data_IF_833256060814
#
_entry.id   IF_833256060814
#
_cell.length_a   1.000
_cell.length_b   1.000
_cell.length_c   1.000
_cell.angle_alpha   90.00
_cell.angle_beta   90.00
_cell.angle_gamma   90.00
#
_symmetry.space_group_name_H-M   'P 1'
#
loop_
_entity.id
_entity.type
_entity.pdbx_description
1 polymer ?
#
# COMPACT_ATOMS: atom_id res chain seq x y z
N UNK A 1 -31.19 13.64 -19.33
CA UNK A 1 -29.90 13.18 -19.26
C UNK A 1 -29.51 13.79 -18.92
N UNK A 2 -28.22 13.05 -17.62
CA UNK A 2 -27.49 13.79 -16.55
C UNK A 2 -26.32 13.55 -17.04
N UNK A 3 -25.47 14.59 -17.16
CA UNK A 3 -23.95 14.77 -17.26
C UNK A 3 -23.16 14.98 -16.20
N UNK A 4 -23.32 13.86 -15.64
CA UNK A 4 -22.15 13.40 -14.60
C UNK A 4 -20.59 12.98 -15.07
N UNK A 5 -19.86 13.50 -15.60
CA UNK A 5 -18.50 13.59 -15.99
C UNK A 5 -17.79 13.55 -14.79
N UNK A 6 -17.72 12.62 -14.01
CA UNK A 6 -16.27 11.95 -13.25
C UNK A 6 -16.63 10.38 -13.08
N UNK A 7 -15.54 9.44 -12.84
CA UNK A 7 -14.44 9.35 -12.59
C UNK A 7 -13.54 8.37 -13.17
N UNK A 8 -12.26 8.53 -13.15
CA UNK A 8 -11.82 7.37 -13.20
C UNK A 8 -10.92 6.37 -11.97
N UNK A 9 -10.77 5.32 -12.11
CA UNK A 9 -10.30 4.54 -10.41
C UNK A 9 -9.20 5.29 -9.94
N UNK A 10 -9.54 5.61 -8.95
CA UNK A 10 -8.01 6.32 -7.96
C UNK A 10 -6.96 4.86 -8.31
N UNK A 11 -5.62 5.55 -8.56
CA UNK A 11 -4.53 4.80 -8.32
C UNK A 11 -4.05 5.05 -7.12
N UNK A 12 -3.79 3.90 -6.81
CA UNK A 12 -2.97 3.76 -5.41
C UNK A 12 -2.01 2.26 -5.02
N UNK A 13 -0.79 2.57 -4.54
CA UNK A 13 -0.01 1.48 -4.07
C UNK A 13 -0.20 0.50 -2.76
N UNK A 14 0.24 -0.31 -2.63
CA UNK A 14 0.30 -0.94 -1.16
C UNK A 14 1.67 -2.00 -1.31
N UNK A 15 2.53 -1.84 -0.39
CA UNK A 15 3.49 -2.31 0.21
C UNK A 15 3.52 -3.94 1.52
N UNK A 16 3.65 -4.80 1.63
CA UNK A 16 4.05 -5.62 1.94
C UNK A 16 5.38 -5.89 2.07
N UNK A 17 5.90 -5.10 3.19
CA UNK A 17 7.23 -5.24 3.70
C UNK A 17 7.23 -6.76 4.93
N UNK A 18 8.12 -7.55 4.80
CA UNK A 18 8.26 -8.55 5.71
C UNK A 18 9.73 -8.56 6.20
N UNK A 19 9.67 -9.14 7.35
CA UNK A 19 10.93 -9.41 7.91
C UNK A 19 10.87 -10.17 9.20
N UNK A 20 11.71 -11.47 9.14
CA UNK A 20 11.67 -12.63 9.95
C UNK A 20 10.73 -13.64 10.31
N UNK A 21 9.49 -13.05 9.53
CA UNK A 21 7.67 -13.67 9.87
C UNK A 21 7.32 -12.52 9.99
N UNK A 22 7.31 -11.42 10.07
CA UNK A 22 6.68 -10.21 10.64
C UNK A 22 6.34 -9.14 9.40
N UNK A 23 5.45 -8.58 9.62
CA UNK A 23 4.40 -7.98 8.42
C UNK A 23 4.95 -6.18 9.28
N UNK A 24 5.26 -4.95 8.61
CA UNK A 24 5.24 -3.76 8.69
C UNK A 24 3.67 -3.45 8.46
N UNK A 25 2.88 -3.02 8.99
CA UNK A 25 1.63 -2.81 9.45
C UNK A 25 1.33 -1.56 9.50
N UNK A 26 0.63 -0.48 9.57
CA UNK A 26 0.42 1.51 10.19
C UNK A 26 -1.02 0.90 10.59
N UNK A 27 -1.51 1.59 11.89
CA UNK A 27 -2.42 2.05 12.85
C UNK A 27 -2.89 3.66 12.45
N UNK A 28 -3.76 3.67 11.78
CA UNK A 28 -3.86 4.90 10.84
C UNK A 28 -5.71 5.54 11.16
N UNK A 29 -5.68 6.25 11.21
CA UNK A 29 -7.13 7.40 11.14
C UNK A 29 -8.20 7.07 9.98
N UNK A 30 -8.99 6.35 9.96
CA UNK A 30 -10.14 6.64 8.40
C UNK A 30 -11.17 7.32 8.68
N UNK A 31 -11.63 8.45 7.87
CA UNK A 31 -12.94 9.17 8.57
C UNK A 31 -14.07 8.31 7.79
N UNK A 32 -13.95 6.87 7.47
CA UNK A 32 -15.02 6.08 7.07
C UNK A 32 -14.93 5.10 8.42
N UNK A 33 -14.39 4.67 9.03
CA UNK A 33 -14.29 4.05 10.26
C UNK A 33 -14.68 4.57 11.93
N UNK A 34 -15.35 3.55 12.57
CA UNK A 34 -15.32 4.07 14.23
C UNK A 34 -14.38 4.35 14.76
N UNK A 35 -12.87 3.82 14.57
CA UNK A 35 -12.02 3.64 15.14
C UNK A 35 -10.74 3.42 14.14
N UNK A 36 -9.41 3.08 14.86
CA UNK A 36 -7.93 2.85 14.16
C UNK A 36 -8.42 1.86 13.50
N UNK A 37 -7.74 1.80 12.27
CA UNK A 37 -7.42 0.75 11.14
C UNK A 37 -6.10 0.46 10.89
N UNK A 38 -6.25 -0.85 10.58
CA UNK A 38 -5.02 -1.36 10.38
C UNK A 38 -4.60 -1.57 8.63
N UNK A 39 -3.42 -1.28 7.99
CA UNK A 39 -3.51 -1.12 7.04
C UNK A 39 -1.70 -1.16 6.11
N UNK A 40 -1.48 -2.00 5.03
CA UNK A 40 -0.07 -1.78 4.47
C UNK A 40 0.23 -0.48 4.40
N UNK A 41 1.71 -0.08 4.17
CA UNK A 41 1.36 1.31 3.98
C UNK A 41 1.80 1.46 2.70
N UNK A 42 0.34 2.28 2.06
CA UNK A 42 -0.21 2.68 1.26
C UNK A 42 -0.91 3.86 0.86
N UNK A 43 -0.94 4.37 -0.33
CA UNK A 43 -1.50 5.90 -0.64
C UNK A 43 -1.37 5.60 -2.04
N UNK A 44 -1.61 6.95 -2.66
CA UNK A 44 -1.68 7.42 -4.16
C UNK A 44 -1.14 7.80 -4.53
N UNK A 45 -1.03 7.29 -6.05
CA UNK A 45 0.22 7.78 -7.26
C UNK A 45 -0.21 9.64 -7.22
N UNK A 46 0.82 10.04 -6.73
CA UNK A 46 0.95 11.60 -7.31
C UNK A 46 1.31 11.81 -8.70
N UNK A 47 0.89 13.10 -9.06
CA UNK A 47 0.83 13.46 -10.84
C UNK A 47 2.54 13.55 -10.83
N UNK A 48 3.17 12.75 -11.77
CA UNK A 48 4.22 12.89 -12.62
C UNK A 48 5.86 11.94 -11.89
N UNK A 49 4.74 11.00 -11.00
CA UNK A 49 5.66 9.51 -10.06
C UNK A 49 5.27 8.53 -10.72
N UNK A 50 6.30 7.23 -11.20
CA UNK A 50 5.99 6.29 -11.23
C UNK A 50 5.00 5.03 -10.15
N UNK A 51 4.58 3.96 -10.24
CA UNK A 51 4.11 3.20 -9.06
C UNK A 51 5.35 2.68 -7.98
N UNK A 52 5.98 2.15 -8.95
CA UNK A 52 7.31 1.93 -7.74
C UNK A 52 7.92 3.12 -6.79
N UNK A 53 7.65 4.36 -7.48
CA UNK A 53 8.79 6.17 -6.86
C UNK A 53 7.12 5.65 -5.71
N UNK A 54 6.47 6.10 -6.14
CA UNK A 54 5.07 6.23 -5.15
C UNK A 54 5.31 4.76 -3.75
N UNK A 55 5.57 3.65 -4.22
CA UNK A 55 5.49 2.29 -3.13
C UNK A 55 6.78 3.14 -2.04
N UNK A 56 8.15 3.12 -2.47
CA UNK A 56 8.79 3.76 -1.89
C UNK A 56 8.43 5.21 -0.77
N UNK A 57 7.59 6.19 -1.29
CA UNK A 57 7.66 7.36 -0.96
C UNK A 57 6.64 6.75 0.15
N UNK A 58 5.63 6.38 -0.08
CA UNK A 58 4.11 6.04 0.87
C UNK A 58 4.59 5.53 2.07
N UNK A 59 5.59 4.23 1.59
CA UNK A 59 5.98 3.45 2.96
C UNK A 59 7.13 3.83 3.66
N UNK A 60 7.94 5.00 3.36
CA UNK A 60 8.86 6.01 4.04
C UNK A 60 8.08 7.15 5.00
N UNK A 61 7.25 7.67 4.08
CA UNK A 61 5.78 8.94 4.64
C UNK A 61 5.55 8.42 5.67
N UNK A 62 4.74 6.88 5.80
CA UNK A 62 3.50 6.46 6.61
C UNK A 62 4.20 5.55 7.83
N UNK A 63 5.68 4.91 7.43
CA UNK A 63 6.42 4.29 8.45
C UNK A 63 7.85 4.96 8.75
N UNK A 64 8.65 5.82 8.79
CA UNK A 64 9.75 6.23 8.33
C UNK A 64 10.94 4.95 8.03
N UNK A 65 10.55 4.07 6.96
CA UNK A 65 11.35 2.85 6.57
C UNK A 65 11.95 3.06 5.58
N UNK A 66 12.79 3.29 4.88
CA UNK A 66 13.91 2.43 3.84
C UNK A 66 13.33 0.98 3.54
N UNK A 67 12.46 0.79 2.08
CA UNK A 67 12.79 -0.71 1.71
C UNK A 67 13.51 -0.51 0.21
N UNK A 68 13.48 -2.10 -0.21
CA UNK A 68 13.84 -2.28 -1.28
C UNK A 68 12.81 -2.89 -1.81
N UNK A 69 12.03 -2.61 -3.13
CA UNK A 69 10.74 -3.20 -3.26
C UNK A 69 11.36 -4.60 -4.03
N UNK A 70 10.89 -6.05 -3.75
CA UNK A 70 11.85 -6.85 -4.49
C UNK A 70 10.70 -7.84 -6.04
N UNK A 71 9.74 -7.54 -5.74
CA UNK A 71 8.25 -8.09 -6.24
C UNK A 71 7.12 -7.37 -6.49
N UNK A 72 6.39 -7.30 -7.77
CA UNK A 72 5.27 -7.55 -7.79
C UNK A 72 4.01 -8.33 -6.88
N UNK A 73 3.15 -8.03 -6.74
CA UNK A 73 2.16 -9.05 -5.61
C UNK A 73 1.26 -9.33 -6.77
N UNK A 74 0.37 -7.85 -7.16
CA UNK A 74 -0.02 -8.04 -8.39
C UNK A 74 -1.22 -7.08 -8.11
N UNK A 75 -2.42 -7.11 -8.64
CA UNK A 75 -3.36 -5.88 -9.05
C UNK A 75 -5.02 -6.04 -8.06
N UNK A 76 -5.25 -5.12 -7.68
CA UNK A 76 -6.47 -5.22 -7.15
C UNK A 76 -7.21 -3.99 -7.39
N UNK A 77 -8.58 -4.64 -7.80
CA UNK A 77 -9.79 -3.76 -8.11
C UNK A 77 -10.54 -3.67 -6.93
N UNK A 78 -11.20 -2.66 -6.22
CA UNK A 78 -11.74 -2.85 -5.12
C UNK A 78 -12.76 -1.40 -5.35
N UNK A 79 -14.32 -1.65 -4.56
CA UNK A 79 -14.86 0.12 -4.70
C UNK A 79 -15.22 0.30 -3.30
N UNK A 80 -14.57 1.07 -2.75
CA UNK A 80 -15.03 1.19 -0.92
C UNK A 80 -16.37 1.86 -1.01
N UNK A 81 -16.93 1.98 0.25
CA UNK A 81 -18.61 2.57 1.08
C UNK A 81 -18.54 3.87 0.44
N UNK A 82 -17.88 4.62 -0.20
CA UNK A 82 -17.93 5.79 -0.36
C UNK A 82 -18.23 6.08 -2.08
N UNK A 83 -18.17 4.99 -2.89
CA UNK A 83 -18.63 4.67 -4.04
C UNK A 83 -17.45 4.83 -5.28
N UNK A 84 -16.30 4.91 -4.42
CA UNK A 84 -14.76 4.97 -5.29
C UNK A 84 -14.36 3.42 -4.96
N UNK A 85 -13.70 3.94 -7.24
CA UNK A 85 -13.26 3.07 -6.95
C UNK A 85 -11.91 2.84 -7.51
N UNK A 86 -10.97 2.20 -6.50
CA UNK A 86 -9.34 1.85 -6.25
C UNK A 86 -8.79 0.88 -7.21
N UNK A 87 -7.72 1.38 -7.73
CA UNK A 87 -6.75 0.88 -9.18
C UNK A 87 -5.71 0.30 -7.83
N UNK A 88 -5.09 -0.69 -7.50
CA UNK A 88 -4.11 -0.72 -6.19
C UNK A 88 -3.22 -1.89 -6.88
N UNK A 89 -2.06 -1.07 -7.12
CA UNK A 89 -0.73 -2.11 -7.34
C UNK A 89 -0.48 -2.89 -5.80
N UNK A 90 0.11 -4.06 -5.60
CA UNK A 90 0.60 -4.29 -4.15
C UNK A 90 2.24 -5.02 -4.80
N UNK A 91 2.86 -4.53 -4.14
CA UNK A 91 4.64 -4.90 -3.76
C UNK A 91 5.04 -5.53 -2.32
N UNK A 92 6.15 -6.19 -3.11
CA UNK A 92 6.51 -7.08 -1.74
C UNK A 92 7.96 -6.31 -1.75
N UNK A 93 8.78 -6.25 -0.52
CA UNK A 93 9.35 -5.39 -0.24
C UNK A 93 10.40 -5.92 1.11
N UNK A 94 11.79 -5.88 1.45
CA UNK A 94 12.46 -5.77 2.14
C UNK A 94 13.27 -4.65 3.13
N UNK A 95 12.82 -4.44 4.77
CA UNK A 95 13.15 -3.68 5.26
C UNK A 95 14.88 -3.25 5.07
N UNK A 96 15.32 -2.32 4.97
CA UNK A 96 16.56 -1.42 4.71
C UNK A 96 17.12 -0.65 5.76
N UNK A 97 16.55 0.24 6.12
CA UNK A 97 16.63 1.30 7.64
C UNK A 97 15.70 1.65 8.01
N UNK A 98 15.71 2.07 9.50
CA UNK A 98 14.38 2.96 10.03
C UNK A 98 15.05 4.29 9.86
N UNK A 99 14.16 5.26 9.51
CA UNK A 99 15.21 6.85 9.75
C UNK A 99 14.04 7.42 10.98
N UNK A 100 14.67 7.45 12.10
CA UNK A 100 14.76 7.63 13.61
C UNK A 100 13.57 9.06 13.25
N UNK A 101 14.20 10.00 13.19
CA UNK A 101 13.80 11.77 13.02
C UNK A 101 12.59 12.02 12.05
N UNK A 102 12.36 10.69 10.95
CA UNK A 102 11.19 10.75 10.35
C UNK A 102 9.90 11.26 10.68
N UNK A 103 9.44 12.50 10.27
CA UNK A 103 8.01 13.01 10.24
C UNK A 103 6.94 12.54 9.87
N UNK A 104 6.12 11.00 10.51
CA UNK A 104 5.23 10.50 9.96
C UNK A 104 3.72 11.07 9.20
N UNK A 105 3.05 10.76 8.17
CA UNK A 105 2.14 11.39 7.82
C UNK A 105 0.70 11.41 9.30
N UNK A 106 0.55 12.54 9.19
CA UNK A 106 -0.37 12.81 10.23
C UNK A 106 -1.96 12.02 10.58
N UNK A 107 -2.16 11.37 9.86
CA UNK A 107 -2.97 10.22 9.81
C UNK A 107 -2.49 8.75 10.19
N UNK A 108 -1.18 8.69 10.72
CA UNK A 108 -0.46 7.15 11.09
C UNK A 108 -0.76 7.68 12.45
N UNK A 109 -1.03 6.89 13.33
CA UNK A 109 -1.10 6.68 14.79
C UNK A 109 0.27 5.75 15.21
N UNK A 110 0.27 4.55 14.93
CA UNK A 110 1.46 3.95 14.73
C UNK A 110 1.87 2.97 13.82
N UNK A 111 2.98 2.78 14.23
CA UNK A 111 3.79 1.98 13.12
C UNK A 111 4.33 0.45 14.29
N UNK A 112 4.19 -0.65 13.05
CA UNK A 112 3.59 -2.40 14.10
C UNK A 112 4.65 -3.29 12.89
N UNK A 113 5.23 -4.26 13.62
CA UNK A 113 5.88 -5.45 12.99
C UNK A 113 4.90 -6.26 13.69
N UNK A 114 4.13 -7.21 13.28
CA UNK A 114 2.65 -8.04 13.47
C UNK A 114 3.33 -9.19 12.76
N UNK A 115 3.30 -10.48 13.66
CA UNK A 115 3.42 -11.41 12.63
C UNK A 115 1.34 -11.52 11.90
N UNK A 116 1.27 -12.97 11.51
CA UNK A 116 0.37 -12.95 10.14
C UNK A 116 -0.83 -13.04 11.19
N UNK A 117 -0.71 -14.39 12.15
CA UNK A 117 -1.59 -14.04 13.46
C UNK A 117 -2.15 -12.54 14.62
N UNK A 118 -1.15 -11.89 14.33
CA UNK A 118 -1.46 -10.66 15.20
C UNK A 118 -2.25 -10.06 13.96
N UNK A 119 -2.24 -10.09 12.62
CA UNK A 119 -3.00 -9.36 11.52
C UNK A 119 -4.05 -10.14 11.42
N UNK A 120 -4.65 -11.45 11.53
CA UNK A 120 -5.57 -12.05 11.85
C UNK A 120 -6.67 -11.92 12.69
N UNK A 121 -5.80 -11.93 14.07
CA UNK A 121 -6.58 -11.11 15.11
C UNK A 121 -7.20 -10.06 14.96
N UNK A 122 -6.84 -8.94 14.47
CA UNK A 122 -7.09 -7.60 14.03
C UNK A 122 -8.20 -7.39 12.55
N UNK A 123 -8.15 -8.56 11.75
CA UNK A 123 -9.09 -8.56 10.56
C UNK A 123 -10.52 -7.86 10.73
N UNK A 124 -11.16 -7.66 11.39
CA UNK A 124 -12.49 -7.09 11.83
C UNK A 124 -12.27 -5.37 12.00
N UNK A 125 -10.96 -5.07 11.60
CA UNK A 125 -10.01 -3.75 11.82
C UNK A 125 -9.46 -3.14 11.08
N UNK A 126 -9.52 -4.24 9.78
CA UNK A 126 -8.45 -3.74 8.57
C UNK A 126 -8.90 -2.40 7.61
N UNK A 127 -7.99 -1.49 7.32
CA UNK A 127 -8.27 -0.19 6.83
C UNK A 127 -9.64 -1.18 5.16
N UNK A 128 -9.48 -2.23 4.77
CA UNK A 128 -10.24 -2.22 3.38
C UNK A 128 -10.04 -3.87 3.06
N UNK A 129 -11.23 -4.14 2.27
CA UNK A 129 -11.06 -5.71 1.93
C UNK A 129 -9.93 -6.41 1.19
N UNK A 130 -9.11 -5.79 1.34
CA UNK A 130 -7.72 -6.11 0.48
C UNK A 130 -6.58 -6.09 0.96
N UNK A 131 -6.68 -5.57 2.41
CA UNK A 131 -5.50 -5.26 3.38
C UNK A 131 -4.65 -7.11 3.55
N UNK A 132 -5.79 -7.90 4.16
CA UNK A 132 -5.62 -9.42 4.69
C UNK A 132 -5.31 -9.80 3.80
N UNK A 133 -6.47 -9.89 2.32
CA UNK A 133 -5.90 -10.83 0.98
C UNK A 133 -4.52 -10.50 0.46
N UNK A 134 -4.04 -9.64 0.64
CA UNK A 134 -2.74 -9.10 -0.15
C UNK A 134 -1.42 -9.67 0.40
N UNK A 135 -1.68 -9.57 2.33
CA UNK A 135 -0.67 -10.83 2.61
C UNK A 135 -0.77 -12.08 2.72
N UNK A 136 -1.97 -12.78 2.43
CA UNK A 136 -1.99 -13.78 2.05
C UNK A 136 -1.55 -14.26 0.65
N UNK A 137 -2.13 -13.45 -0.13
CA UNK A 137 -1.64 -13.64 -1.53
C UNK A 137 0.39 -13.68 -1.21
N UNK A 138 1.03 -12.76 -0.96
CA UNK A 138 2.10 -12.60 -0.31
C UNK A 138 2.79 -13.91 -0.16
N UNK A 139 2.69 -14.44 0.83
CA UNK A 139 2.50 -15.77 1.79
C UNK A 139 2.50 -16.96 0.86
N UNK A 140 1.42 -16.69 -0.21
CA UNK A 140 1.16 -17.89 -1.15
C UNK A 140 2.14 -18.18 -2.83
N UNK A 141 3.26 -16.94 -2.06
CA UNK A 141 3.73 -16.81 -3.20
C UNK A 141 3.48 -16.07 -4.41
N UNK A 142 2.80 -15.22 -4.64
CA UNK A 142 2.56 -14.16 -5.40
C UNK A 142 3.32 -13.24 -5.49
N UNK A 143 4.73 -13.53 -6.19
CA UNK A 143 5.98 -12.93 -6.58
C UNK A 143 6.45 -12.83 -8.44
N UNK A 144 5.91 -11.69 -9.17
CA UNK A 144 5.92 -11.05 -10.08
C UNK A 144 7.45 -10.31 -10.04
N UNK A 145 8.32 -10.10 -11.03
CA UNK A 145 9.48 -9.22 -11.37
C UNK A 145 8.75 -7.69 -11.59
N UNK A 146 9.80 -7.48 -11.02
CA UNK A 146 9.36 -5.78 -10.95
C UNK A 146 8.89 -5.39 -12.42
N UNK A 147 9.45 -6.03 -13.90
CA UNK A 147 9.52 -5.08 -14.68
C UNK A 147 7.98 -5.91 -15.49
N UNK A 148 7.39 -6.53 -14.71
CA UNK A 148 6.00 -6.56 -14.94
C UNK A 148 5.19 -5.48 -15.39
N UNK A 149 5.37 -4.76 -14.84
CA UNK A 149 5.05 -3.37 -14.98
C UNK A 149 5.63 -2.53 -15.53
N UNK A 150 5.00 -2.41 -16.89
CA UNK A 150 5.92 -1.73 -17.81
C UNK A 150 5.59 0.07 -17.96
N UNK A 151 6.56 0.60 -17.55
CA UNK A 151 6.01 2.00 -16.92
C UNK A 151 6.85 3.10 -18.24
N UNK A 152 6.13 3.34 -18.86
CA UNK A 152 6.96 4.47 -20.10
C UNK A 152 7.31 5.62 -19.77
N UNK A 153 8.99 5.41 -19.80
CA UNK A 153 9.54 6.81 -19.42
C UNK A 153 9.34 7.88 -19.85
N UNK A 154 8.90 9.07 -19.95
CA UNK A 154 8.70 10.18 -21.17
C UNK A 154 10.13 10.31 -22.07
N UNK A 155 11.17 10.47 -21.08
CA UNK A 155 12.16 10.70 -22.07
C UNK A 155 12.80 10.24 -23.33
N UNK A 156 11.65 9.00 -24.02
CA UNK A 156 12.05 8.23 -25.31
C UNK A 156 11.80 9.64 -25.84
N UNK A 157 11.47 10.70 -26.17
CA UNK A 157 11.42 11.60 -27.15
C UNK A 157 11.83 12.96 -27.23
N UNK A 158 12.34 13.32 -25.92
CA UNK A 158 13.63 14.03 -25.95
C UNK A 158 14.83 14.03 -26.58
#
# INVERSE_FOLDING_TARGET
MNTSREWPPHVTVAVVVENEGRYLMVEERDELAEGLVFNQPAGHLDPGEGLLQAALRETLEETAWKVELTAVIGVSLATAPNGITYYRTSFAARPLVEVGDAVLDPDIVRVHWLTYEEILANSARMRSPLVLPTVEQYRKGHLYPLDFIYIDEPQRFQ
#
